data_IF_927216837637
#
_entry.id   IF_927216837637
#
_cell.length_a   1.000
_cell.length_b   1.000
_cell.length_c   1.000
_cell.angle_alpha   90.00
_cell.angle_beta   90.00
_cell.angle_gamma   90.00
#
_symmetry.space_group_name_H-M   'P 1'
#
loop_
_entity.id
_entity.type
_entity.pdbx_description
1 polymer ?
#
# COMPACT_ATOMS: atom_id res chain seq x y z
N UNK A 1 -47.19 -2.63 -0.84
CA UNK A 1 -47.30 -3.93 -1.68
C UNK A 1 -45.29 -4.20 -1.79
N UNK A 2 -44.75 -4.49 -0.90
CA UNK A 2 -43.34 -4.79 -1.08
C UNK A 2 -42.78 -6.28 -1.39
N UNK A 3 -42.69 -6.31 -2.61
CA UNK A 3 -41.78 -7.71 -2.98
C UNK A 3 -40.29 -7.12 -3.47
N UNK A 4 -39.39 -6.76 -2.12
CA UNK A 4 -38.15 -6.75 -2.74
C UNK A 4 -37.83 -8.27 -3.27
N UNK A 5 -37.77 -8.86 -3.88
CA UNK A 5 -37.02 -10.19 -4.19
C UNK A 5 -36.05 -9.75 -4.29
N UNK A 6 -35.23 -11.30 -3.01
CA UNK A 6 -33.98 -11.41 -2.73
C UNK A 6 -33.55 -11.81 -3.34
N UNK A 7 -32.95 -11.76 -5.23
CA UNK A 7 -32.35 -12.42 -5.87
C UNK A 7 -31.11 -12.63 -5.38
N UNK A 8 -30.55 -13.63 -4.89
CA UNK A 8 -29.40 -13.73 -4.58
C UNK A 8 -28.20 -13.32 -5.87
N UNK A 9 -27.76 -12.41 -5.43
CA UNK A 9 -26.54 -12.03 -6.72
C UNK A 9 -25.65 -12.84 -7.40
N UNK A 10 -25.09 -12.69 -8.26
CA UNK A 10 -24.12 -13.70 -8.68
C UNK A 10 -23.23 -13.81 -8.13
N UNK A 11 -22.74 -15.65 -7.74
CA UNK A 11 -22.00 -16.24 -7.20
C UNK A 11 -20.45 -16.30 -8.19
N UNK A 12 -19.39 -15.54 -6.77
CA UNK A 12 -17.84 -15.19 -7.18
C UNK A 12 -17.09 -16.79 -8.33
N UNK A 13 -16.72 -16.69 -9.44
CA UNK A 13 -15.98 -17.34 -10.17
C UNK A 13 -15.07 -17.30 -10.69
N UNK A 14 -13.96 -18.45 -10.45
CA UNK A 14 -12.44 -18.23 -10.67
C UNK A 14 -12.47 -18.34 -12.28
N UNK A 15 -11.56 -17.89 -12.82
CA UNK A 15 -10.84 -17.77 -14.04
C UNK A 15 -9.45 -18.10 -13.92
N UNK A 16 -8.93 -19.19 -14.64
CA UNK A 16 -7.78 -20.46 -14.71
C UNK A 16 -6.86 -19.20 -15.53
N UNK A 17 -5.61 -18.78 -14.81
CA UNK A 17 -4.84 -18.09 -15.12
C UNK A 17 -3.90 -19.10 -16.47
N UNK A 18 -3.40 -18.67 -17.42
CA UNK A 18 -2.71 -18.76 -18.36
C UNK A 18 -1.41 -19.53 -18.36
N UNK A 19 -0.32 -19.01 -16.87
CA UNK A 19 0.36 -19.82 -16.12
C UNK A 19 -0.07 -19.16 -14.39
N UNK A 20 0.27 -20.14 -13.63
CA UNK A 20 -0.39 -20.33 -12.10
C UNK A 20 1.32 -20.38 -11.66
N UNK A 21 1.10 -19.92 -10.69
CA UNK A 21 2.25 -19.32 -9.20
C UNK A 21 2.22 -20.44 -8.15
N UNK A 22 2.66 -21.05 -7.57
CA UNK A 22 2.56 -21.86 -6.43
C UNK A 22 1.50 -21.24 -5.64
N UNK A 23 1.05 -19.91 -5.17
CA UNK A 23 0.35 -19.22 -4.69
C UNK A 23 -0.68 -19.12 -4.95
N UNK A 24 -1.00 -19.63 -5.88
CA UNK A 24 -2.45 -18.81 -6.96
C UNK A 24 -3.45 -19.53 -6.51
N UNK A 25 -3.30 -20.69 -5.74
CA UNK A 25 -4.21 -21.74 -5.13
C UNK A 25 -4.43 -21.40 -3.86
N UNK A 26 -3.66 -20.62 -3.66
CA UNK A 26 -3.55 -19.68 -1.72
C UNK A 26 -4.66 -18.74 -1.78
N UNK A 27 -5.00 -18.39 -3.05
CA UNK A 27 -5.59 -16.94 -3.30
C UNK A 27 -7.37 -17.21 -3.12
N UNK A 28 -8.55 -16.47 -2.56
CA UNK A 28 -9.26 -17.18 -2.44
C UNK A 28 -10.37 -15.54 -1.69
N UNK A 29 -11.89 -15.92 -1.42
CA UNK A 29 -12.56 -14.47 -1.18
C UNK A 29 -12.49 -14.41 0.13
N UNK A 30 -11.58 -14.90 1.14
CA UNK A 30 -11.61 -14.55 2.52
C UNK A 30 -10.28 -14.27 2.89
N UNK A 31 -9.01 -14.57 1.65
CA UNK A 31 -7.87 -14.71 2.46
C UNK A 31 -6.89 -13.77 1.33
N UNK A 32 -7.53 -12.71 0.51
CA UNK A 32 -6.77 -11.87 -0.24
C UNK A 32 -6.26 -11.04 0.28
N UNK A 33 -5.03 -10.77 0.12
CA UNK A 33 -3.69 -10.13 0.77
C UNK A 33 -4.42 -9.16 2.44
N UNK A 34 -4.49 -10.40 3.25
CA UNK A 34 -4.70 -10.41 4.50
C UNK A 34 -3.79 -9.30 5.91
N UNK A 35 -2.59 -8.58 4.90
CA UNK A 35 -2.02 -7.97 6.11
C UNK A 35 -2.01 -6.70 5.84
N UNK A 36 -1.19 -5.97 7.23
CA UNK A 36 -1.82 -4.52 6.94
C UNK A 36 -0.93 -4.13 6.13
N UNK A 37 -1.52 -3.08 5.34
CA UNK A 37 -0.73 -2.36 4.10
C UNK A 37 0.50 -1.31 4.24
N UNK A 38 0.72 -0.68 5.46
CA UNK A 38 1.42 0.37 5.84
C UNK A 38 2.36 -0.19 6.75
N UNK A 39 3.85 -0.63 6.74
CA UNK A 39 4.34 -1.52 7.40
C UNK A 39 5.67 -0.17 7.68
N UNK A 40 5.53 1.12 7.63
CA UNK A 40 5.80 2.03 8.46
C UNK A 40 4.72 3.19 8.87
N UNK A 41 3.50 3.18 8.79
CA UNK A 41 2.64 3.73 9.80
C UNK A 41 1.56 2.57 10.49
N UNK A 42 2.22 1.87 11.46
CA UNK A 42 1.16 0.82 11.74
C UNK A 42 0.43 1.28 12.74
N UNK A 43 -0.95 0.82 13.02
CA UNK A 43 -2.02 0.69 13.75
C UNK A 43 -2.68 -0.89 13.57
N UNK A 44 -2.97 -1.28 14.88
CA UNK A 44 -3.30 -2.54 15.55
C UNK A 44 -4.58 -2.43 15.00
N UNK A 45 -5.23 -1.64 15.04
CA UNK A 45 -7.12 -1.83 14.83
C UNK A 45 -7.03 -1.19 12.93
N UNK A 46 -8.13 -2.32 12.87
CA UNK A 46 -8.21 -1.93 11.73
C UNK A 46 -8.81 -2.77 10.63
N UNK A 47 -9.38 -2.62 9.12
CA UNK A 47 -10.34 -3.38 9.07
C UNK A 47 -10.08 -3.90 7.54
N UNK A 48 -9.72 -4.78 7.23
CA UNK A 48 -9.12 -5.39 5.85
C UNK A 48 -10.58 -5.45 5.12
N UNK A 49 -10.92 -4.35 3.62
CA UNK A 49 -12.03 -4.42 2.69
C UNK A 49 -11.54 -5.45 1.22
N UNK A 50 -10.51 -6.02 1.44
CA UNK A 50 -10.38 -7.13 0.19
C UNK A 50 -11.39 -8.22 0.02
N UNK A 51 -11.31 -9.08 -1.28
CA UNK A 51 -12.45 -10.20 -0.88
C UNK A 51 -13.40 -9.60 -2.06
N UNK A 52 -14.37 -10.53 -2.01
CA UNK A 52 -15.44 -10.17 -3.15
C UNK A 52 -15.95 -9.46 -3.31
N UNK A 53 -16.48 -8.18 -4.09
CA UNK A 53 -17.13 -6.91 -4.68
C UNK A 53 -18.33 -7.10 -5.37
N UNK A 54 -19.26 -6.86 -5.53
CA UNK A 54 -19.90 -6.67 -6.73
C UNK A 54 -19.51 -5.69 -7.67
N UNK A 55 -19.29 -6.10 -9.18
CA UNK A 55 -18.78 -5.82 -10.12
C UNK A 55 -19.67 -5.66 -11.44
N UNK A 56 -19.38 -4.28 -12.09
CA UNK A 56 -20.25 -3.81 -13.48
C UNK A 56 -18.77 -3.67 -13.90
N UNK A 57 -18.89 -4.17 -15.42
CA UNK A 57 -17.66 -3.52 -16.52
C UNK A 57 -18.45 -3.07 -17.61
N UNK A 58 -18.24 -1.71 -18.37
CA UNK A 58 -18.20 -1.64 -19.86
C UNK A 58 -19.72 -0.86 -19.79
N UNK A 59 -20.10 -0.03 -18.59
CA UNK A 59 -20.99 0.21 -18.64
C UNK A 59 -21.51 0.75 -17.31
N UNK A 60 -22.65 2.19 -17.23
CA UNK A 60 -22.64 1.68 -15.78
C UNK A 60 -23.56 0.61 -14.95
N UNK A 61 -24.47 0.58 -13.27
CA UNK A 61 -24.52 -0.88 -13.57
C UNK A 61 -26.26 -0.43 -13.95
N UNK A 62 -26.77 -1.56 -13.74
CA UNK A 62 -28.06 -1.84 -14.34
C UNK A 62 -28.94 -1.50 -13.53
N UNK A 63 -29.99 -1.07 -13.47
CA UNK A 63 -31.27 -0.96 -12.96
C UNK A 63 -31.41 -2.50 -11.76
N UNK A 64 -31.10 -3.74 -12.21
CA UNK A 64 -31.11 -4.94 -11.45
C UNK A 64 -29.92 -5.23 -10.68
N UNK A 65 -29.12 -4.66 -10.30
CA UNK A 65 -27.68 -4.37 -10.29
C UNK A 65 -26.20 -4.29 -11.32
N UNK A 66 -24.84 -4.84 -10.09
CA UNK A 66 -24.13 -4.93 -10.36
C UNK A 66 -23.61 -6.19 -11.95
N UNK A 67 -24.11 -7.24 -11.78
CA UNK A 67 -24.27 -8.34 -12.49
C UNK A 67 -23.18 -9.02 -13.05
N UNK A 68 -22.17 -9.10 -11.81
CA UNK A 68 -20.83 -10.00 -11.86
C UNK A 68 -19.87 -9.66 -10.00
N UNK A 69 -18.89 -10.49 -10.28
CA UNK A 69 -18.18 -10.26 -8.82
C UNK A 69 -16.77 -10.42 -9.32
N UNK A 70 -15.95 -9.56 -8.68
CA UNK A 70 -14.94 -9.48 -8.65
C UNK A 70 -14.09 -9.55 -7.45
N UNK A 71 -12.43 -10.01 -7.36
CA UNK A 71 -11.90 -10.83 -5.99
C UNK A 71 -11.25 -9.42 -6.34
N UNK A 72 -11.35 -8.05 -5.02
CA UNK A 72 -10.30 -7.11 -4.79
C UNK A 72 -9.48 -7.57 -3.96
N UNK A 73 -7.82 -7.05 -4.24
CA UNK A 73 -7.47 -6.31 -4.78
C UNK A 73 -6.97 -6.33 -6.28
N UNK A 74 -7.25 -7.33 -7.39
CA UNK A 74 -6.93 -7.89 -8.38
C UNK A 74 -7.14 -6.77 -9.56
N UNK A 75 -7.00 -6.45 -10.07
CA UNK A 75 -7.58 -5.91 -11.33
C UNK A 75 -8.40 -6.78 -12.41
N UNK A 76 -9.12 -6.25 -12.82
CA UNK A 76 -10.31 -7.22 -13.63
C UNK A 76 -9.60 -8.16 -14.74
N UNK A 77 -8.67 -7.60 -15.44
CA UNK A 77 -7.35 -8.63 -16.15
C UNK A 77 -6.76 -9.58 -15.68
N UNK A 78 -6.70 -9.80 -14.31
CA UNK A 78 -6.00 -10.73 -13.81
C UNK A 78 -7.08 -12.13 -13.87
N UNK A 79 -6.35 -13.38 -13.64
CA UNK A 79 -7.66 -14.23 -13.75
C UNK A 79 -7.44 -14.62 -12.16
N UNK A 80 -7.24 -14.16 -10.87
CA UNK A 80 -7.30 -14.14 -9.53
C UNK A 80 -8.18 -12.84 -9.44
N UNK A 81 -8.34 -12.11 -10.13
CA UNK A 81 -10.04 -11.42 -9.88
C UNK A 81 -11.11 -11.65 -9.73
N UNK A 82 -11.14 -13.01 -11.19
CA UNK A 82 -11.97 -13.86 -11.26
C UNK A 82 -13.14 -13.14 -12.61
N UNK A 83 -12.27 -12.08 -12.99
CA UNK A 83 -13.41 -11.49 -14.30
C UNK A 83 -12.75 -11.64 -15.61
N UNK A 84 -10.96 -11.55 -15.78
CA UNK A 84 -10.40 -11.76 -16.61
C UNK A 84 -10.43 -11.13 -17.89
N UNK A 85 -10.98 -9.94 -18.01
CA UNK A 85 -11.30 -9.01 -18.99
C UNK A 85 -10.94 -7.81 -19.04
N UNK A 86 -10.55 -7.23 -19.63
CA UNK A 86 -10.38 -5.43 -19.81
C UNK A 86 -11.76 -4.89 -19.70
N UNK A 87 -11.83 -3.76 -18.97
CA UNK A 87 -13.55 -2.75 -19.34
C UNK A 87 -12.56 -1.37 -19.22
N UNK A 88 -13.69 -0.62 -19.85
CA UNK A 88 -13.11 1.18 -19.85
C UNK A 88 -13.44 1.25 -18.43
N UNK A 89 -14.71 0.98 -18.14
CA UNK A 89 -15.33 2.08 -17.04
C UNK A 89 -15.87 0.64 -16.29
N UNK A 90 -14.76 0.87 -14.83
CA UNK A 90 -15.38 -0.12 -14.37
C UNK A 90 -16.05 -0.10 -12.62
N UNK A 91 -17.02 -0.19 -12.07
CA UNK A 91 -18.41 -0.08 -11.12
C UNK A 91 -18.22 -1.38 -10.18
N UNK A 92 -17.47 -0.79 -9.02
CA UNK A 92 -17.31 -1.50 -8.06
C UNK A 92 -18.47 -1.38 -6.40
N UNK A 93 -18.80 -2.36 -5.85
CA UNK A 93 -19.94 -2.32 -4.98
C UNK A 93 -19.63 -3.09 -3.74
N UNK A 94 -19.50 -2.70 -2.49
CA UNK A 94 -19.14 -3.64 -0.94
C UNK A 94 -19.95 -2.97 -0.40
N UNK A 95 -20.47 -3.97 0.50
CA UNK A 95 -21.69 -4.00 1.48
C UNK A 95 -20.17 -4.51 3.02
N UNK A 96 -20.06 -3.59 4.04
CA UNK A 96 -19.45 -3.45 4.60
C UNK A 96 -19.91 -3.30 6.66
N UNK A 97 -19.51 -3.90 7.39
CA UNK A 97 -19.85 -3.30 8.72
C UNK A 97 -18.53 -2.81 9.32
N UNK A 98 -18.90 -1.38 10.11
CA UNK A 98 -17.80 -0.54 11.06
C UNK A 98 -18.20 -1.66 12.10
N UNK A 99 -17.06 -1.84 12.55
CA UNK A 99 -17.19 -2.49 14.10
C UNK A 99 -17.40 -1.67 15.34
N UNK A 100 -18.08 -2.25 16.36
CA UNK A 100 -18.76 -1.11 17.65
C UNK A 100 -17.85 -0.36 18.58
N UNK A 101 -16.88 -1.29 18.69
CA UNK A 101 -15.38 -0.70 19.17
C UNK A 101 -14.80 0.34 18.63
N UNK A 102 -15.14 0.88 17.83
CA UNK A 102 -14.84 2.09 16.83
C UNK A 102 -15.75 3.26 17.04
N UNK A 103 -16.80 2.86 17.45
CA UNK A 103 -17.83 4.45 18.35
C UNK A 103 -16.88 5.65 18.65
N UNK A 104 -17.43 6.64 18.60
CA UNK A 104 -16.69 7.66 19.10
C UNK A 104 -15.27 8.36 18.10
N UNK A 105 -14.65 7.06 17.44
CA UNK A 105 -13.49 7.51 16.59
C UNK A 105 -13.80 8.10 15.21
N UNK A 106 -12.79 8.85 14.39
CA UNK A 106 -12.88 8.77 13.36
C UNK A 106 -12.65 7.46 12.33
N UNK A 107 -13.37 7.61 10.98
CA UNK A 107 -13.24 6.37 10.22
C UNK A 107 -12.78 6.69 9.12
N UNK A 108 -11.35 6.59 8.62
CA UNK A 108 -10.77 6.43 7.29
C UNK A 108 -10.76 5.54 6.49
N UNK A 109 -10.80 6.11 5.60
CA UNK A 109 -11.23 4.61 4.18
C UNK A 109 -10.09 4.94 3.38
N UNK A 110 -9.60 3.97 3.14
CA UNK A 110 -7.97 3.72 2.37
C UNK A 110 -8.35 3.11 1.05
N UNK A 111 -7.47 3.23 -0.05
CA UNK A 111 -7.06 2.46 -1.03
C UNK A 111 -5.47 2.66 -1.25
N UNK A 112 -5.02 1.47 -1.89
CA UNK A 112 -3.27 1.18 -2.05
C UNK A 112 -3.04 2.28 -3.36
N UNK A 113 -3.98 1.62 -4.05
CA UNK A 113 -4.21 2.10 -5.63
C UNK A 113 -5.13 1.82 -6.60
N UNK A 114 -5.60 2.91 -7.40
CA UNK A 114 -6.72 2.75 -8.14
C UNK A 114 -6.63 2.83 -9.65
N UNK A 115 -6.11 2.17 -10.25
CA UNK A 115 -5.33 2.74 -11.94
C UNK A 115 -6.77 2.90 -12.47
N UNK A 116 -6.71 4.20 -13.38
CA UNK A 116 -6.23 5.35 -13.20
C UNK A 116 -7.00 6.27 -12.75
N UNK A 117 -8.01 6.68 -12.73
CA UNK A 117 -9.15 7.80 -12.06
C UNK A 117 -10.40 7.21 -11.33
N UNK A 118 -10.18 7.53 -9.98
CA UNK A 118 -11.22 6.65 -9.49
C UNK A 118 -12.34 7.83 -8.52
N UNK A 119 -13.57 7.68 -8.52
CA UNK A 119 -14.36 8.33 -7.99
C UNK A 119 -14.93 7.11 -6.57
N UNK A 120 -15.10 8.48 -5.17
CA UNK A 120 -15.84 7.40 -4.33
C UNK A 120 -16.35 7.71 -3.42
N UNK A 121 -18.25 6.69 -2.99
CA UNK A 121 -19.18 7.12 -2.31
C UNK A 121 -19.07 6.31 -1.48
N UNK A 122 -20.12 7.03 0.01
CA UNK A 122 -20.12 5.56 1.06
C UNK A 122 -21.45 5.98 1.10
N UNK A 123 -22.31 5.51 1.78
CA UNK A 123 -23.82 5.68 1.66
C UNK A 123 -24.77 6.83 0.48
N UNK A 124 -23.83 6.61 -0.44
CA UNK A 124 -24.37 7.28 -1.74
C UNK A 124 -23.88 8.82 -2.07
N UNK A 125 -22.96 9.36 -1.04
CA UNK A 125 -22.57 10.51 -0.68
C UNK A 125 -20.94 10.42 -1.44
N UNK A 126 -20.64 11.52 -1.99
CA UNK A 126 -19.45 11.23 -2.80
C UNK A 126 -17.71 11.92 -1.65
N UNK A 127 -17.48 10.79 -1.85
CA UNK A 127 -16.13 11.03 -0.36
C UNK A 127 -14.53 11.29 -0.76
N UNK A 128 -14.05 10.98 -2.23
CA UNK A 128 -13.28 11.41 -2.80
C UNK A 128 -13.34 11.44 -4.23
N UNK A 129 -12.06 12.19 -5.05
CA UNK A 129 -12.00 11.77 -6.30
C UNK A 129 -10.41 11.41 -6.36
N UNK A 130 -9.79 10.64 -7.30
CA UNK A 130 -8.42 10.51 -7.12
C UNK A 130 -7.88 10.26 -8.91
N UNK A 131 -6.79 10.56 -9.08
CA UNK A 131 -6.33 10.26 -10.47
C UNK A 131 -4.66 10.43 -10.26
N UNK A 132 -4.39 8.85 -10.66
CA UNK A 132 -2.94 8.47 -10.61
C UNK A 132 -2.93 6.71 -10.30
N UNK A 133 -2.75 5.81 -11.28
CA UNK A 133 -3.24 4.24 -11.03
C UNK A 133 -2.10 3.62 -9.97
N UNK A 134 -0.92 4.36 -9.16
CA UNK A 134 0.08 4.03 -8.14
C UNK A 134 -0.07 4.49 -6.94
N UNK A 135 -0.60 5.70 -6.63
CA UNK A 135 -0.57 6.26 -5.29
C UNK A 135 -2.01 6.16 -4.60
N UNK A 136 -1.64 6.05 -3.06
CA UNK A 136 -2.29 5.47 -2.15
C UNK A 136 -3.12 7.06 -2.12
N UNK A 137 -4.17 6.94 -1.99
CA UNK A 137 -5.38 7.96 -1.36
C UNK A 137 -6.35 7.47 0.05
N UNK A 138 -6.91 8.27 0.63
CA UNK A 138 -8.08 8.54 2.02
C UNK A 138 -9.47 9.23 1.98
N UNK A 139 -9.64 8.73 2.24
CA UNK A 139 -11.52 9.75 2.99
C UNK A 139 -11.20 9.51 4.23
N UNK A 140 -12.10 10.98 4.94
CA UNK A 140 -12.43 10.73 6.09
C UNK A 140 -14.00 10.15 6.38
N UNK A 141 -14.61 9.39 6.14
CA UNK A 141 -16.16 8.65 6.25
C UNK A 141 -16.89 8.97 7.60
N UNK A 142 -16.63 9.72 8.66
CA UNK A 142 -16.96 9.43 9.61
C UNK A 142 -18.23 10.10 9.48
N UNK A 143 -18.56 11.41 8.82
CA UNK A 143 -19.98 12.16 9.09
C UNK A 143 -20.88 11.60 8.00
N UNK A 144 -20.62 10.66 7.21
CA UNK A 144 -21.41 9.83 5.74
C UNK A 144 -21.66 8.93 6.11
N UNK A 145 -21.10 8.08 7.23
CA UNK A 145 -21.79 6.76 8.01
C UNK A 145 -22.80 6.45 8.56
N UNK A 146 -24.06 5.68 8.52
CA UNK A 146 -25.12 5.39 9.05
C UNK A 146 -24.95 5.18 10.45
N UNK A 147 -25.74 5.88 11.56
CA UNK A 147 -25.61 4.90 12.95
C UNK A 147 -25.31 4.01 13.11
N UNK A 148 -26.02 2.90 12.44
CA UNK A 148 -26.41 1.56 12.89
C UNK A 148 -26.39 0.97 11.58
N UNK A 149 -26.25 -0.02 11.79
CA UNK A 149 -26.26 -1.41 10.22
C UNK A 149 -25.46 -1.21 9.51
N UNK A 150 -25.39 -1.74 8.43
CA UNK A 150 -24.27 -2.22 7.03
C UNK A 150 -24.11 -0.92 6.46
N UNK A 151 -23.41 0.03 6.04
CA UNK A 151 -23.05 0.70 5.13
C UNK A 151 -22.33 0.60 3.99
N UNK A 152 -22.67 0.90 2.43
CA UNK A 152 -22.21 0.73 1.60
C UNK A 152 -20.97 1.58 0.72
N UNK A 153 -20.29 1.13 0.28
CA UNK A 153 -18.86 1.38 -0.47
C UNK A 153 -19.66 1.43 -2.19
N UNK A 154 -19.10 2.03 -2.69
CA UNK A 154 -19.45 2.43 -4.68
C UNK A 154 -18.08 2.84 -5.08
N UNK A 155 -17.19 2.57 -5.86
CA UNK A 155 -16.30 3.21 -6.23
C UNK A 155 -16.20 3.24 -8.04
N UNK A 156 -16.05 4.16 -8.97
CA UNK A 156 -16.10 4.12 -10.19
C UNK A 156 -14.63 4.37 -10.64
N UNK A 157 -13.98 3.34 -11.20
CA UNK A 157 -12.83 3.56 -11.64
C UNK A 157 -13.03 3.70 -13.64
N UNK A 158 -12.10 4.64 -13.74
CA UNK A 158 -11.74 4.46 -15.44
C UNK A 158 -10.50 4.49 -15.81
N UNK A 159 -10.53 4.07 -17.11
CA UNK A 159 -8.97 3.49 -17.00
C UNK A 159 -8.92 3.50 -18.72
N UNK A 160 -8.55 4.25 -19.61
CA UNK A 160 -8.49 4.13 -21.50
C UNK A 160 -7.27 3.95 -21.85
N UNK A 161 -6.16 3.40 -20.67
CA UNK A 161 -4.86 3.07 -21.01
C UNK A 161 -4.14 4.00 -22.03
N UNK A 162 -3.82 3.14 -22.93
CA UNK A 162 -3.20 3.63 -24.61
C UNK A 162 -3.82 4.84 -25.17
N UNK A 163 -5.59 5.33 -24.94
CA UNK A 163 -6.18 6.69 -25.50
C UNK A 163 -5.82 7.26 -24.31
N UNK A 164 -5.70 7.51 -23.18
CA UNK A 164 -5.38 8.08 -21.83
C UNK A 164 -4.12 9.29 -22.35
N UNK A 165 -4.47 10.35 -21.68
CA UNK A 165 -3.03 11.00 -21.96
C UNK A 165 -2.21 10.79 -20.42
N UNK A 166 -2.38 10.12 -19.70
CA UNK A 166 -1.47 9.60 -18.46
C UNK A 166 -0.22 8.89 -18.48
N UNK A 167 1.07 8.29 -17.92
CA UNK A 167 1.93 7.72 -18.45
C UNK A 167 1.43 6.30 -18.14
N UNK A 168 1.39 5.70 -18.95
CA UNK A 168 0.97 4.35 -19.15
C UNK A 168 1.95 3.36 -18.99
N UNK A 169 3.21 3.35 -18.81
CA UNK A 169 4.15 2.70 -18.24
C UNK A 169 4.48 1.88 -20.00
N UNK A 170 4.20 0.60 -19.27
CA UNK A 170 4.12 -1.22 -20.21
C UNK A 170 2.68 -1.35 -20.64
N UNK A 171 1.39 -1.01 -20.20
CA UNK A 171 0.55 -1.21 -20.04
C UNK A 171 -0.06 -1.13 -21.52
N UNK A 172 -0.53 -1.81 -22.16
CA UNK A 172 -0.72 -1.95 -23.42
C UNK A 172 -2.77 -2.19 -23.61
N UNK A 173 -3.23 -1.94 -24.43
CA UNK A 173 -4.53 -2.58 -24.95
C UNK A 173 -4.40 -3.67 -25.75
N UNK A 174 -3.42 -3.62 -26.32
CA UNK A 174 -3.10 -4.65 -27.58
C UNK A 174 -1.69 -4.97 -27.32
N UNK A 175 -1.28 -6.02 -26.23
CA UNK A 175 0.14 -6.35 -25.84
C UNK A 175 0.91 -7.62 -27.33
N UNK A 176 0.66 -7.38 -27.94
CA UNK A 176 0.72 -8.61 -29.44
C UNK A 176 1.45 -9.82 -28.13
N UNK A 177 2.41 -10.18 -29.38
CA UNK A 177 3.69 -10.99 -28.02
C UNK A 177 4.01 -10.77 -26.95
N UNK A 178 3.86 -10.05 -26.23
CA UNK A 178 4.56 -9.02 -25.12
C UNK A 178 3.34 -9.71 -23.88
N UNK A 179 4.07 -10.65 -22.91
CA UNK A 179 3.21 -11.55 -21.66
C UNK A 179 2.93 -10.46 -20.55
N UNK A 180 2.87 -8.98 -20.86
CA UNK A 180 2.77 -7.86 -19.77
C UNK A 180 1.74 -6.85 -20.43
N UNK A 181 0.43 -7.13 -19.73
CA UNK A 181 -0.99 -6.70 -20.23
C UNK A 181 -1.17 -5.51 -19.30
N UNK A 182 -2.26 -4.34 -20.12
CA UNK A 182 -2.73 -3.20 -19.13
C UNK A 182 -3.43 -4.16 -17.68
N UNK A 183 -3.75 -3.23 -17.01
CA UNK A 183 -4.25 -3.64 -15.04
C UNK A 183 -4.79 -2.34 -15.21
N UNK A 184 -6.11 -2.41 -14.83
CA UNK A 184 -7.46 -1.27 -14.22
C UNK A 184 -7.47 -1.18 -12.81
N UNK A 185 -8.02 -0.58 -12.24
CA UNK A 185 -9.30 -0.67 -11.25
C UNK A 185 -8.44 -0.50 -9.68
N UNK A 186 -9.48 -1.52 -9.01
CA UNK A 186 -8.29 -1.57 -7.70
C UNK A 186 -7.31 -2.51 -8.06
N UNK A 187 -6.05 -2.48 -7.42
CA UNK A 187 -5.09 -3.22 -7.64
C UNK A 187 -3.94 -3.31 -6.11
N UNK A 188 -4.33 -2.42 -5.49
CA UNK A 188 -3.54 -2.49 -4.11
C UNK A 188 -5.15 -2.91 -2.37
N UNK A 189 -4.37 -3.46 -2.30
CA UNK A 189 -6.01 -3.47 -0.71
C UNK A 189 -6.41 -1.97 -0.54
N UNK A 190 -7.53 -2.14 -0.03
CA UNK A 190 -8.76 -1.49 0.17
C UNK A 190 -9.01 -1.59 2.09
N UNK A 191 -8.99 -0.77 3.20
CA UNK A 191 -8.95 -1.20 4.23
C UNK A 191 -9.75 0.32 4.62
N UNK A 192 -10.13 -0.07 6.41
CA UNK A 192 -10.41 1.26 7.24
C UNK A 192 -9.63 1.11 8.37
N UNK A 193 -9.76 2.53 9.04
CA UNK A 193 -8.54 2.60 10.32
C UNK A 193 -9.67 3.50 10.73
N UNK A 194 -9.99 3.13 12.47
CA UNK A 194 -10.32 4.07 13.25
C UNK A 194 -9.22 4.59 13.89
N UNK A 195 -8.99 6.03 14.06
CA UNK A 195 -8.59 7.22 14.80
C UNK A 195 -8.97 7.88 15.44
N UNK A 196 -7.86 8.30 16.94
CA UNK A 196 -8.51 9.29 17.34
C UNK A 196 -8.72 11.09 16.50
N UNK A 197 -9.63 11.96 17.29
CA UNK A 197 -10.09 12.97 16.78
C UNK A 197 -8.09 13.59 16.48
N UNK A 198 -7.58 13.50 17.44
CA UNK A 198 -6.48 14.22 17.41
C UNK A 198 -5.39 12.56 16.57
N UNK A 199 -4.84 12.62 15.49
CA UNK A 199 -4.27 11.38 15.48
C UNK A 199 -3.08 12.04 14.53
N UNK A 200 -2.07 11.09 14.14
CA UNK A 200 -0.90 11.30 13.15
C UNK A 200 -1.50 10.48 11.94
N UNK A 201 -1.33 11.52 10.79
CA UNK A 201 -1.91 10.89 9.26
C UNK A 201 -0.28 10.58 8.69
N UNK A 202 0.73 11.20 8.90
CA UNK A 202 1.68 10.71 7.84
C UNK A 202 3.08 10.64 9.49
N UNK A 203 3.79 9.81 8.29
CA UNK A 203 5.11 10.00 9.41
C UNK A 203 6.66 9.86 8.22
N UNK A 204 6.78 11.03 7.73
CA UNK A 204 8.24 11.20 6.80
C UNK A 204 9.04 11.04 7.91
N UNK A 205 10.17 10.32 7.38
CA UNK A 205 11.59 9.80 8.28
C UNK A 205 12.86 10.21 7.50
N UNK A 206 13.74 10.42 7.95
CA UNK A 206 14.83 10.19 7.51
C UNK A 206 15.89 10.29 7.95
N UNK A 207 16.15 8.74 8.03
CA UNK A 207 17.85 7.88 8.42
C UNK A 207 18.91 8.62 8.08
N UNK A 208 19.89 8.66 9.34
CA UNK A 208 21.86 9.05 8.36
C UNK A 208 22.43 8.29 9.18
N UNK A 209 23.74 8.27 9.66
CA UNK A 209 24.81 7.26 10.06
C UNK A 209 24.24 7.80 11.53
N UNK A 210 24.13 8.91 12.23
CA UNK A 210 23.83 8.97 13.68
C UNK A 210 22.51 8.91 14.72
N UNK A 211 21.62 8.57 13.42
CA UNK A 211 20.50 8.65 14.15
C UNK A 211 19.33 8.58 12.77
N UNK A 212 17.91 9.42 13.32
CA UNK A 212 16.43 9.74 12.69
C UNK A 212 16.25 10.77 12.89
N UNK A 213 15.45 11.19 11.89
CA UNK A 213 14.72 12.42 11.73
C UNK A 213 13.23 12.01 11.24
N UNK A 214 12.42 12.84 12.12
CA UNK A 214 10.77 12.28 11.90
C UNK A 214 10.46 13.67 12.08
N UNK A 215 9.58 13.94 10.57
CA UNK A 215 8.38 15.13 10.53
C UNK A 215 6.82 14.52 10.44
N UNK A 216 6.01 14.34 11.78
CA UNK A 216 5.18 14.13 12.15
C UNK A 216 4.24 15.27 11.06
N UNK A 217 3.24 14.31 10.12
CA UNK A 217 2.02 15.71 9.50
C UNK A 217 0.97 14.56 10.81
N UNK A 218 -0.02 15.26 11.71
CA UNK A 218 -0.84 15.29 12.28
C UNK A 218 -1.95 16.10 12.11
N UNK A 219 -3.13 15.57 12.92
CA UNK A 219 -4.57 16.54 13.03
C UNK A 219 -4.76 16.58 14.63
N UNK A 220 -4.59 18.24 15.28
CA UNK A 220 -4.77 18.11 16.85
C UNK A 220 -3.28 17.92 17.39
N UNK A 221 -3.29 17.53 19.02
CA UNK A 221 -2.10 17.36 19.59
C UNK A 221 -1.49 18.75 19.64
N UNK A 222 -0.56 18.49 20.90
CA UNK A 222 0.21 19.53 21.35
C UNK A 222 1.75 19.39 21.14
N UNK A 223 2.25 17.76 21.66
CA UNK A 223 3.55 17.12 21.65
C UNK A 223 3.62 15.78 20.82
N UNK A 224 4.62 15.64 20.41
CA UNK A 224 5.08 14.39 20.06
C UNK A 224 5.98 13.69 20.41
N UNK A 225 6.11 12.17 21.12
CA UNK A 225 7.23 11.74 21.29
C UNK A 225 7.46 10.68 20.77
N UNK A 226 8.90 10.65 20.33
CA UNK A 226 9.46 9.40 19.25
C UNK A 226 10.27 8.28 20.45
N UNK A 227 10.20 7.45 20.18
CA UNK A 227 10.98 6.38 20.93
C UNK A 227 11.49 5.22 19.78
N UNK A 228 12.81 5.57 20.00
CA UNK A 228 13.45 4.41 19.45
C UNK A 228 14.20 3.17 19.83
N UNK A 229 14.07 1.98 19.08
CA UNK A 229 14.51 0.54 20.06
C UNK A 229 15.31 -0.37 19.37
N UNK A 230 16.21 -1.29 19.90
CA UNK A 230 16.59 -2.53 19.18
C UNK A 230 15.49 -3.22 18.74
N UNK A 231 15.69 -4.08 17.74
CA UNK A 231 14.41 -5.44 17.67
C UNK A 231 14.31 -5.94 18.82
N UNK A 232 12.84 -6.27 19.05
CA UNK A 232 12.68 -6.84 20.30
C UNK A 232 13.41 -6.69 21.43
N UNK A 233 14.07 -5.25 21.81
CA UNK A 233 14.99 -5.15 22.23
C UNK A 233 14.66 -3.95 23.19
N UNK A 234 16.12 -2.52 23.80
CA UNK A 234 15.86 -2.14 24.78
C UNK A 234 15.48 -0.76 24.37
N UNK A 235 15.14 0.39 24.67
CA UNK A 235 14.83 1.27 24.28
C UNK A 235 16.46 2.34 23.93
N UNK A 236 16.57 2.46 22.88
CA UNK A 236 18.13 3.20 22.17
C UNK A 236 17.95 5.11 22.60
N UNK A 237 16.77 5.45 22.39
CA UNK A 237 16.24 7.00 22.31
C UNK A 237 15.11 6.60 22.78
N UNK A 238 15.22 8.75 23.14
CA UNK A 238 13.75 9.15 23.53
C UNK A 238 13.83 10.13 23.24
N UNK A 239 13.05 11.08 21.85
CA UNK A 239 13.19 12.48 22.26
C UNK A 239 11.50 12.85 22.05
N UNK A 240 10.92 14.16 22.66
CA UNK A 240 9.91 14.70 22.27
C UNK A 240 9.91 16.10 21.56
N UNK A 241 9.12 16.50 21.39
CA UNK A 241 8.85 18.04 20.76
C UNK A 241 7.46 18.55 20.55
N UNK A 242 7.25 19.96 19.68
CA UNK A 242 6.09 20.24 19.61
C UNK A 242 5.78 19.85 18.04
N UNK A 243 4.41 19.51 18.01
CA UNK A 243 3.67 19.11 16.85
C UNK A 243 4.41 20.36 15.59
N UNK A 244 4.19 19.57 14.58
CA UNK A 244 4.82 20.40 13.66
C UNK A 244 6.26 20.83 13.50
N UNK A 245 7.11 20.40 14.19
CA UNK A 245 8.94 20.18 14.34
C UNK A 245 9.18 18.86 13.99
N UNK A 246 10.38 19.44 13.35
CA UNK A 246 11.06 17.68 12.92
C UNK A 246 12.11 17.03 14.62
N UNK A 247 11.67 16.26 14.59
CA UNK A 247 12.26 15.47 15.82
C UNK A 247 13.34 14.83 15.52
N UNK A 248 14.41 14.67 16.35
CA UNK A 248 15.71 13.87 15.81
C UNK A 248 16.06 13.08 17.15
N UNK A 249 16.01 12.08 16.69
CA UNK A 249 16.54 11.13 17.77
C UNK A 249 18.23 10.70 17.14
N UNK A 250 19.14 11.05 18.00
CA UNK A 250 20.69 10.59 18.00
C UNK A 250 20.86 9.33 18.76
N UNK A 251 21.88 8.33 17.92
CA UNK A 251 21.90 6.96 18.08
C UNK A 251 23.69 6.81 18.53
N UNK A 252 24.43 6.90 19.80
CA UNK A 252 25.54 7.06 20.41
C UNK A 252 26.39 6.37 19.32
N UNK A 253 25.80 4.93 19.15
CA UNK A 253 26.53 3.35 19.06
C UNK A 253 25.72 2.58 17.61
N UNK A 254 25.14 3.88 16.26
CA UNK A 254 24.62 3.32 15.31
C UNK A 254 24.73 1.89 14.86
N UNK A 255 24.01 0.66 14.61
CA UNK A 255 24.57 -0.20 13.66
C UNK A 255 23.66 0.32 12.41
N UNK A 256 24.39 0.18 11.62
CA UNK A 256 24.38 0.57 10.12
C UNK A 256 23.42 -0.18 9.28
N UNK A 257 22.55 0.32 8.41
CA UNK A 257 21.76 -0.67 7.19
C UNK A 257 22.70 -1.00 6.29
N UNK A 258 22.77 -2.21 5.67
CA UNK A 258 23.49 -2.68 4.24
C UNK A 258 22.87 -3.63 3.93
N UNK A 259 23.11 -4.15 2.38
CA UNK A 259 23.08 -5.27 2.03
C UNK A 259 23.29 -6.41 2.46
N UNK A 260 24.59 -6.52 3.34
CA UNK A 260 24.81 -7.76 3.84
C UNK A 260 24.70 -7.79 5.43
N UNK A 261 24.14 -6.10 6.02
CA UNK A 261 23.67 -6.74 7.68
C UNK A 261 22.32 -5.43 7.65
N UNK A 262 21.26 -6.17 7.32
CA UNK A 262 19.70 -4.93 6.89
C UNK A 262 19.05 -4.67 8.61
N UNK A 263 19.94 -4.03 9.09
CA UNK A 263 19.70 -3.92 10.70
C UNK A 263 18.90 -3.03 10.60
N UNK A 264 17.53 -2.96 11.33
CA UNK A 264 16.36 -2.02 10.90
C UNK A 264 16.02 -1.68 12.84
N UNK A 265 15.47 -0.43 13.31
CA UNK A 265 15.68 -0.48 14.72
C UNK A 265 13.66 -0.13 14.13
N UNK A 266 13.36 -0.12 15.56
CA UNK A 266 12.43 -0.28 16.07
C UNK A 266 11.17 1.46 16.15
N UNK A 267 10.72 1.61 16.06
CA UNK A 267 9.98 3.18 16.00
C UNK A 267 8.18 3.26 17.02
N UNK A 268 8.19 4.09 18.04
CA UNK A 268 6.79 4.38 18.16
C UNK A 268 6.46 5.81 18.39
N UNK A 269 5.90 5.72 17.53
CA UNK A 269 5.71 7.77 17.76
C UNK A 269 4.49 7.80 18.55
N UNK A 270 4.51 8.53 19.56
CA UNK A 270 3.13 9.21 20.14
C UNK A 270 2.61 10.82 20.07
N UNK A 271 1.92 10.87 19.77
CA UNK A 271 0.78 11.94 19.87
C UNK A 271 0.53 12.24 21.30
N UNK A 272 0.37 13.52 22.01
CA UNK A 272 0.61 13.82 23.37
C UNK A 272 -0.38 15.20 23.32
N UNK A 273 -0.80 14.96 24.09
CA UNK A 273 -1.91 16.64 24.40
C UNK A 273 -0.95 17.31 25.24
N UNK A 274 -1.45 18.66 26.44
CA UNK A 274 -0.41 19.89 26.83
C UNK A 274 -0.06 18.87 28.19
N UNK A 275 -1.03 18.32 28.78
CA UNK A 275 -0.97 17.18 30.01
C UNK A 275 0.53 16.36 30.12
N UNK A 276 0.19 15.72 29.05
CA UNK A 276 1.22 14.98 28.66
C UNK A 276 0.60 13.15 28.22
N UNK A 277 -1.11 13.44 28.29
CA UNK A 277 -1.41 11.89 28.19
C UNK A 277 -1.42 11.70 26.04
N UNK A 278 -1.41 10.35 26.27
CA UNK A 278 -1.27 9.90 25.25
C UNK A 278 -2.57 10.09 24.60
N UNK A 279 -2.33 10.25 23.08
CA UNK A 279 -4.02 10.89 21.71
C UNK A 279 -3.96 9.75 20.96
N UNK A 280 -2.95 9.52 20.33
CA UNK A 280 -2.79 8.30 19.40
C UNK A 280 -1.01 7.93 19.68
N UNK A 281 -1.01 6.39 19.05
CA UNK A 281 0.07 5.65 18.84
C UNK A 281 0.55 5.45 17.51
N UNK A 282 1.23 5.52 16.72
CA UNK A 282 1.80 4.27 15.44
C UNK A 282 3.07 3.98 15.73
N UNK A 283 3.48 2.80 15.27
CA UNK A 283 4.58 1.97 14.84
C UNK A 283 5.44 2.23 13.56
N UNK A 284 6.25 1.91 13.37
CA UNK A 284 7.00 2.31 12.32
C UNK A 284 8.93 1.20 12.44
N UNK A 285 9.59 1.48 11.61
CA UNK A 285 10.44 0.97 11.46
C UNK A 285 12.03 2.12 10.55
N UNK A 286 13.49 1.71 10.87
CA UNK A 286 14.32 2.72 10.60
C UNK A 286 15.34 1.65 10.06
N UNK A 287 16.15 1.79 8.83
CA UNK A 287 17.40 1.47 8.61
C UNK A 287 18.10 2.89 8.60
N UNK A 288 19.58 2.69 9.64
CA UNK A 288 20.09 3.64 9.95
C UNK A 288 21.07 3.63 8.45
N UNK A 289 20.86 4.44 7.42
CA UNK A 289 21.80 4.95 5.88
C UNK A 289 22.06 6.05 5.56
N UNK A 290 22.84 6.30 4.66
CA UNK A 290 23.60 7.37 3.98
C UNK A 290 23.41 7.05 2.11
N UNK A 291 22.50 7.46 1.39
CA UNK A 291 22.58 7.02 0.07
C UNK A 291 23.00 8.73 -1.22
N UNK A 292 24.24 8.38 -1.62
CA UNK A 292 25.18 10.00 -1.75
C UNK A 292 26.12 9.68 -3.04
N UNK A 293 26.85 10.50 -2.93
CA UNK A 293 27.79 10.08 -4.13
C UNK A 293 29.59 10.54 -3.36
N UNK A 294 30.49 10.21 -4.27
CA UNK A 294 31.82 10.17 -3.87
C UNK A 294 33.13 10.21 -4.78
N UNK A 295 34.13 10.35 -4.76
CA UNK A 295 34.59 10.80 -5.96
C UNK A 295 35.90 9.19 -6.04
N UNK A 296 35.77 8.72 -7.10
CA UNK A 296 36.78 7.87 -6.70
C UNK A 296 38.28 8.09 -6.87
N UNK A 297 39.42 7.29 -7.10
CA UNK A 297 41.36 7.84 -7.17
C UNK A 297 40.96 8.44 -8.62
N UNK A 298 40.36 8.69 -9.82
CA UNK A 298 40.72 9.47 -10.24
C UNK A 298 39.37 11.03 -10.87
N UNK A 299 38.47 10.85 -9.56
CA UNK A 299 38.03 12.03 -9.32
C UNK A 299 36.19 12.15 -9.83
N UNK A 300 36.16 10.83 -10.23
CA UNK A 300 34.76 10.80 -10.82
C UNK A 300 33.72 10.55 -9.66
N UNK A 301 32.40 10.88 -10.17
CA UNK A 301 31.12 10.69 -8.65
C UNK A 301 30.90 8.58 -9.09
N UNK A 302 30.84 8.55 -7.65
CA UNK A 302 30.31 7.14 -7.75
C UNK A 302 29.06 6.57 -7.08
N UNK A 303 28.45 6.20 -6.78
CA UNK A 303 27.04 5.76 -5.86
C UNK A 303 27.71 5.65 -4.60
N UNK A 304 27.39 6.11 -3.60
CA UNK A 304 27.97 5.37 -2.25
C UNK A 304 26.63 5.43 -1.49
N UNK A 305 26.62 4.11 -0.66
CA UNK A 305 26.09 3.73 0.41
C UNK A 305 27.13 3.72 1.66
N UNK A 306 26.93 4.86 2.65
CA UNK A 306 27.26 5.12 3.95
C UNK A 306 28.95 5.70 4.03
N UNK A 307 29.22 6.18 2.71
CA UNK A 307 30.26 6.87 2.50
C UNK A 307 31.13 5.76 1.62
N UNK A 308 30.64 4.65 1.24
CA UNK A 308 31.81 3.58 0.59
C UNK A 308 31.20 4.14 -0.84
N UNK A 309 32.17 3.59 -1.66
CA UNK A 309 31.31 2.72 -3.43
C UNK A 309 30.84 1.97 -2.84
N UNK A 310 29.32 1.86 -4.00
CA UNK A 310 28.80 0.52 -3.49
C UNK A 310 28.61 0.42 -5.14
N UNK A 311 28.83 -0.81 -5.58
CA UNK A 311 28.21 -1.60 -7.05
C UNK A 311 27.13 -1.85 -6.89
N UNK A 312 25.89 -1.21 -7.49
CA UNK A 312 24.27 -1.95 -7.50
C UNK A 312 24.51 -3.10 -8.74
N UNK A 313 24.41 -4.24 -8.40
CA UNK A 313 24.12 -5.36 -9.24
C UNK A 313 22.59 -5.55 -8.38
N UNK A 314 21.94 -5.50 -9.67
CA UNK A 314 20.49 -6.23 -9.44
C UNK A 314 20.12 -6.27 -11.03
N UNK A 315 18.77 -6.51 -11.16
CA UNK A 315 17.97 -7.25 -12.01
C UNK A 315 16.96 -5.68 -12.04
N UNK A 316 16.34 -5.78 -13.65
CA UNK A 316 15.33 -4.94 -13.89
C UNK A 316 14.28 -6.08 -12.74
N UNK A 317 12.89 -4.91 -12.46
CA UNK A 317 12.11 -6.05 -11.91
C UNK A 317 10.79 -5.62 -12.13
N UNK A 318 10.45 -6.22 -13.35
CA UNK A 318 9.12 -5.68 -14.44
C UNK A 318 7.56 -5.34 -13.21
N UNK A 319 7.61 -6.60 -12.38
CA UNK A 319 6.80 -6.66 -11.23
C UNK A 319 4.95 -6.93 -12.04
N UNK A 320 4.90 -8.02 -12.43
CA UNK A 320 3.99 -8.71 -13.00
C UNK A 320 4.38 -9.71 -12.96
N UNK A 321 2.80 -10.23 -12.60
CA UNK A 321 2.46 -11.85 -12.28
C UNK A 321 1.58 -12.29 -13.39
N UNK A 322 1.94 -13.66 -13.46
CA UNK A 322 1.47 -14.40 -14.22
C UNK A 322 -0.55 -14.27 -14.40
N UNK A 323 -0.83 -14.37 -12.49
CA UNK A 323 -1.96 -14.56 -12.16
C UNK A 323 -2.59 -13.97 -12.18
N UNK A 324 -1.83 -12.78 -11.23
CA UNK A 324 -2.49 -11.78 -10.66
C UNK A 324 -2.27 -9.86 -11.27
N UNK A 325 -1.33 -10.15 -12.68
CA UNK A 325 -1.14 -8.93 -13.40
C UNK A 325 -0.28 -7.92 -12.30
N UNK A 326 -0.86 -6.78 -11.79
CA UNK A 326 0.01 -6.23 -11.00
C UNK A 326 0.03 -6.53 -9.66
N UNK A 327 -1.29 -7.73 -9.42
CA UNK A 327 -1.21 -7.42 -7.61
C UNK A 327 -0.21 -8.92 -7.83
N UNK A 328 0.26 -8.72 -6.81
CA UNK A 328 1.19 -10.63 -6.05
C UNK A 328 -0.27 -11.27 -5.61
N UNK A 329 -0.18 -12.65 -5.87
CA UNK A 329 -0.93 -13.33 -5.20
C UNK A 329 -1.19 -13.26 -4.05
N UNK A 330 -0.11 -13.18 -3.09
CA UNK A 330 -0.17 -13.45 -1.74
C UNK A 330 1.01 -12.38 -1.16
N UNK A 331 1.12 -12.05 0.23
CA UNK A 331 2.59 -11.41 0.58
C UNK A 331 3.50 -11.79 0.57
N UNK A 332 3.88 -13.62 0.37
CA UNK A 332 4.55 -14.36 0.60
C UNK A 332 5.35 -14.53 -0.82
N UNK A 333 4.07 -14.66 -1.95
CA UNK A 333 4.81 -14.45 -3.10
C UNK A 333 5.90 -13.44 -3.83
N UNK A 334 5.26 -12.22 -2.75
CA UNK A 334 5.78 -10.78 -2.91
C UNK A 334 7.04 -10.81 -2.23
N UNK A 335 7.49 -11.32 -1.26
CA UNK A 335 8.59 -11.38 -0.42
C UNK A 335 9.82 -12.58 -1.32
N UNK A 336 9.01 -13.73 -1.72
CA UNK A 336 9.46 -14.63 -2.77
C UNK A 336 10.61 -14.36 -3.50
N UNK A 337 10.05 -13.60 -4.59
CA UNK A 337 10.71 -12.53 -5.52
C UNK A 337 12.11 -12.09 -5.34
N UNK A 338 12.08 -11.03 -3.95
CA UNK A 338 12.68 -10.33 -3.68
C UNK A 338 14.12 -11.40 -2.66
N UNK A 339 13.33 -12.55 -1.89
CA UNK A 339 14.71 -13.41 -1.75
C UNK A 339 15.21 -14.32 -2.67
N UNK A 340 14.23 -14.38 -3.99
CA UNK A 340 15.41 -14.86 -4.64
C UNK A 340 16.22 -13.90 -5.60
N UNK A 341 15.80 -12.99 -5.41
CA UNK A 341 17.32 -11.86 -5.88
C UNK A 341 18.11 -11.74 -5.43
N UNK A 342 17.92 -12.04 -3.59
CA UNK A 342 19.26 -12.08 -2.56
C UNK A 342 19.79 -13.10 -2.79
N UNK A 343 19.16 -14.34 -2.82
CA UNK A 343 20.11 -15.71 -3.07
C UNK A 343 20.63 -15.85 -3.77
N UNK A 344 19.93 -15.17 -5.69
CA UNK A 344 21.27 -15.30 -6.47
C UNK A 344 22.44 -14.49 -6.71
N UNK A 345 22.96 -13.71 -5.39
CA UNK A 345 23.67 -12.88 -5.07
C UNK A 345 23.82 -11.31 -5.07
N UNK A 346 22.83 -10.56 -6.16
CA UNK A 346 22.19 -9.68 -6.01
C UNK A 346 21.81 -8.14 -4.72
N UNK A 347 22.21 -7.23 -4.97
CA UNK A 347 22.02 -6.30 -3.81
C UNK A 347 21.45 -5.10 -3.72
N UNK A 348 20.55 -5.31 -5.28
CA UNK A 348 19.82 -3.97 -5.59
C UNK A 348 18.45 -4.82 -6.46
N UNK A 349 17.52 -4.06 -6.51
CA UNK A 349 16.47 -4.04 -7.61
C UNK A 349 16.11 -2.74 -7.98
N UNK A 350 16.02 -2.74 -9.32
CA UNK A 350 15.13 -1.43 -10.41
C UNK A 350 13.65 -2.00 -10.45
N UNK A 351 12.99 -1.58 -9.43
CA UNK A 351 11.38 -1.44 -9.96
C UNK A 351 10.78 -0.98 -11.25
N UNK A 352 10.53 -1.18 -12.30
CA UNK A 352 10.34 -0.85 -13.68
C UNK A 352 9.11 -0.38 -13.74
N UNK A 353 9.14 1.05 -13.94
CA UNK A 353 7.75 2.12 -14.20
C UNK A 353 6.66 1.41 -13.47
N UNK A 354 6.49 1.28 -12.15
CA UNK A 354 5.49 0.93 -11.25
C UNK A 354 5.72 1.30 -9.78
N UNK A 355 5.09 1.74 -9.18
CA UNK A 355 5.05 1.56 -7.48
C UNK A 355 4.55 0.80 -6.96
N UNK A 356 4.79 -0.17 -6.13
CA UNK A 356 4.80 -1.19 -5.64
C UNK A 356 3.52 -0.69 -4.16
N UNK A 357 3.08 -2.20 -3.83
CA UNK A 357 2.41 -1.62 -2.35
C UNK A 357 3.80 -1.30 -1.55
N UNK A 358 3.45 -0.74 -0.03
CA UNK A 358 4.32 -0.39 0.90
C UNK A 358 5.19 -2.00 1.31
N UNK A 359 4.21 -3.11 1.76
CA UNK A 359 5.05 -4.43 1.89
C UNK A 359 6.06 -4.78 1.14
N UNK A 360 6.23 -4.19 -0.53
CA UNK A 360 7.15 -4.92 -0.97
C UNK A 360 8.42 -3.91 -0.89
N UNK A 361 8.45 -2.95 -0.50
CA UNK A 361 9.75 -2.16 0.28
C UNK A 361 10.12 -2.60 1.80
N UNK A 362 9.06 -2.92 2.54
CA UNK A 362 9.46 -2.94 3.66
C UNK A 362 10.08 -4.85 3.53
N UNK A 363 9.55 -5.86 2.45
CA UNK A 363 10.50 -6.83 2.58
C UNK A 363 12.02 -6.57 2.02
N UNK A 364 12.07 -5.27 1.22
CA UNK A 364 13.29 -4.70 0.41
C UNK A 364 13.85 -4.54 1.44
N UNK A 365 14.02 -3.67 2.72
CA UNK A 365 14.22 -3.16 3.88
C UNK A 365 14.79 -4.11 4.83
N UNK A 366 13.77 -5.23 4.83
CA UNK A 366 14.21 -6.63 5.66
C UNK A 366 14.98 -7.32 5.28
N UNK A 367 15.27 -7.81 3.95
CA UNK A 367 15.74 -8.64 3.29
C UNK A 367 17.79 -8.11 2.96
N UNK A 368 17.18 -6.63 2.97
CA UNK A 368 18.86 -6.20 2.77
C UNK A 368 19.64 -5.85 0.52
N UNK A 369 18.03 -5.30 0.53
CA UNK A 369 17.97 -4.85 -1.10
C UNK A 369 17.99 -3.23 -1.30
N UNK A 370 18.99 -2.58 -1.78
CA UNK A 370 19.11 -1.20 -2.28
C UNK A 370 17.42 -1.14 -3.60
N UNK A 371 16.51 -1.21 -3.51
CA UNK A 371 15.70 -0.25 -4.55
C UNK A 371 15.83 1.33 -5.44
N UNK A 372 16.09 0.83 -6.71
CA UNK A 372 15.69 1.80 -7.63
C UNK A 372 14.13 1.91 -7.79
N UNK A 373 13.23 3.13 -7.73
CA UNK A 373 12.03 2.96 -8.07
C UNK A 373 11.89 4.27 -9.63
N UNK A 374 11.84 3.43 -10.07
CA UNK A 374 11.43 3.87 -11.73
C UNK A 374 10.05 5.47 -11.11
N UNK A 375 9.82 6.18 -12.02
CA UNK A 375 8.48 7.00 -12.31
C UNK A 375 7.85 6.38 -13.30
N UNK A 376 6.42 5.96 -12.89
CA UNK A 376 5.26 5.00 -13.88
C UNK A 376 5.46 5.83 -15.16
#
# INVERSE_FOLDING_TARGET
MTSSVNAAGPAFKTVEPVLSTPWSAQVGPGDALPEYPRPRLVRERWLNLNGVWEYAGSGAPRRDGYGERILVPFPPESALSGIGRRDETLWYRKVFHVPSEWDGQRVLLHFGAVDQSATVWVNNQKVAVHEGGYTAFSADITDVLRPSGSQELTVRATDRTDASTHPVGKQRNDPKGIFYTAASGIWQTVWLEPVPFAHIRELPLTPDLEGVTVVPKVTGGARVEMIVSEPDGAEVARVEGETGRRLRANLPRPRLWTPGDPYLYDLQVRLLDESGNVLDVVESYTGLRTIGTVADAQGRPRIALNGRITFLHGPLDQGYWPDGIHTAPTDEALRFDLEKTKELGFNFVRKHVKVEPERWYHWADRLGLLVWQDMP
#
